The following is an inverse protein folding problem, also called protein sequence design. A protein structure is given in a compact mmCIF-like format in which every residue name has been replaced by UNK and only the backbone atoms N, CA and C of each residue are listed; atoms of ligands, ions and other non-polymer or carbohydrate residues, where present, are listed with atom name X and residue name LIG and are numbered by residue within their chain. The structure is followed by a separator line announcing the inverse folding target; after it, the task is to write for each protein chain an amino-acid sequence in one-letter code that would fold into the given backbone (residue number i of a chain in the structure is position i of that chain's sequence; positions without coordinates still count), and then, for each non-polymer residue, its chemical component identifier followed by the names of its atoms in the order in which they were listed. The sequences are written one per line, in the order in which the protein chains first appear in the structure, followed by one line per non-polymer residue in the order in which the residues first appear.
data_IF_883078297746
#
_entry.id   IF_883078297746
#
_cell.length_a   1.000
_cell.length_b   1.000
_cell.length_c   1.000
_cell.angle_alpha   90.00
_cell.angle_beta   90.00
_cell.angle_gamma   90.00
#
_symmetry.space_group_name_H-M   'P 1'
#
loop_
_entity.id
_entity.type
_entity.pdbx_description
1 polymer ?
#
# COMPACT_ATOMS: atom_id res chain seq x y z
N UNK A 1 39.60 -30.03 -43.80
CA UNK A 1 39.08 -30.87 -42.86
C UNK A 1 37.85 -29.86 -41.71
N UNK A 2 36.55 -30.41 -42.09
CA UNK A 2 35.35 -29.85 -41.53
C UNK A 2 35.50 -30.55 -40.10
N UNK A 3 34.79 -29.56 -39.50
CA UNK A 3 34.09 -30.00 -38.03
C UNK A 3 33.63 -31.06 -37.85
N UNK A 4 33.66 -32.60 -37.19
CA UNK A 4 33.16 -33.64 -36.65
C UNK A 4 31.79 -33.07 -36.83
N UNK A 5 30.11 -33.51 -37.23
CA UNK A 5 29.34 -33.36 -37.38
C UNK A 5 28.29 -33.29 -36.05
N UNK A 6 29.05 -34.44 -35.13
CA UNK A 6 28.66 -34.33 -33.55
C UNK A 6 28.95 -32.58 -32.72
N UNK A 7 30.45 -32.21 -33.28
CA UNK A 7 30.84 -30.97 -32.34
C UNK A 7 29.37 -29.61 -32.95
N UNK A 8 29.31 -29.54 -34.56
CA UNK A 8 28.16 -28.89 -35.16
C UNK A 8 26.41 -29.06 -33.89
N UNK A 9 26.40 -30.14 -33.64
CA UNK A 9 24.81 -30.51 -33.10
C UNK A 9 25.14 -30.32 -31.81
N UNK A 10 26.31 -30.51 -30.63
CA UNK A 10 26.41 -30.02 -29.13
C UNK A 10 26.47 -28.36 -29.12
N UNK A 11 27.00 -27.92 -30.31
CA UNK A 11 27.23 -26.03 -30.77
C UNK A 11 26.06 -25.44 -30.32
N UNK A 12 24.78 -26.28 -31.60
CA UNK A 12 23.71 -25.69 -31.84
C UNK A 12 22.44 -26.17 -30.59
N UNK A 13 22.74 -27.82 -29.93
CA UNK A 13 21.93 -27.59 -28.59
C UNK A 13 22.36 -26.36 -27.56
N UNK A 14 23.82 -26.32 -27.34
CA UNK A 14 23.71 -25.23 -26.47
C UNK A 14 23.22 -24.01 -26.74
N UNK A 15 23.48 -23.57 -28.01
CA UNK A 15 22.82 -22.46 -28.76
C UNK A 15 21.17 -22.15 -27.98
N UNK A 16 20.43 -23.32 -28.14
CA UNK A 16 19.38 -23.55 -28.48
C UNK A 16 19.19 -23.60 -26.57
N UNK A 17 19.52 -23.98 -25.78
CA UNK A 17 19.13 -23.90 -24.16
C UNK A 17 19.59 -22.53 -23.94
N UNK A 18 20.51 -21.69 -24.37
CA UNK A 18 20.70 -20.46 -24.02
C UNK A 18 19.43 -19.55 -24.73
N UNK A 19 19.16 -19.84 -25.67
CA UNK A 19 18.02 -19.03 -26.21
C UNK A 19 17.00 -19.17 -25.66
N UNK A 20 16.43 -20.86 -25.39
CA UNK A 20 15.13 -20.44 -24.56
C UNK A 20 14.73 -20.48 -23.23
N UNK A 21 16.66 -20.58 -22.32
CA UNK A 21 16.71 -19.82 -21.15
C UNK A 21 16.51 -18.24 -20.95
N UNK A 22 16.99 -17.50 -21.88
CA UNK A 22 17.02 -16.01 -22.15
C UNK A 22 15.22 -15.89 -22.78
N UNK A 23 14.80 -16.39 -23.29
CA UNK A 23 13.31 -16.36 -23.57
C UNK A 23 12.21 -16.18 -22.22
N UNK A 24 12.71 -17.17 -21.94
CA UNK A 24 12.02 -17.74 -20.37
C UNK A 24 11.85 -16.86 -19.46
N UNK A 25 13.49 -16.52 -19.46
CA UNK A 25 13.61 -15.37 -18.34
C UNK A 25 12.74 -13.88 -18.99
N UNK A 26 12.89 -13.73 -20.05
CA UNK A 26 12.61 -12.43 -20.60
C UNK A 26 10.93 -12.65 -20.55
N UNK A 27 10.28 -13.45 -20.89
CA UNK A 27 8.39 -14.01 -20.29
C UNK A 27 8.64 -14.25 -19.42
N UNK A 28 8.87 -14.52 -18.02
CA UNK A 28 8.79 -13.90 -17.16
C UNK A 28 9.03 -12.48 -16.00
N UNK A 29 9.99 -12.04 -16.73
CA UNK A 29 10.16 -10.11 -16.85
C UNK A 29 8.83 -9.56 -17.17
N UNK A 30 7.86 -9.72 -18.73
CA UNK A 30 7.27 -9.09 -19.10
C UNK A 30 6.06 -9.70 -18.36
N UNK A 31 5.82 -10.99 -18.24
CA UNK A 31 4.21 -11.29 -17.11
C UNK A 31 4.22 -10.35 -15.53
N UNK A 32 5.60 -10.41 -15.33
CA UNK A 32 6.10 -9.62 -14.18
C UNK A 32 5.18 -7.75 -13.93
N UNK A 33 5.75 -7.42 -15.43
CA UNK A 33 6.10 -5.77 -16.20
C UNK A 33 4.26 -5.79 -16.09
N UNK A 34 3.59 -6.99 -16.55
CA UNK A 34 2.18 -6.93 -16.97
C UNK A 34 1.40 -6.16 -16.00
N UNK A 35 1.74 -7.20 -15.01
CA UNK A 35 0.74 -7.39 -13.80
C UNK A 35 0.97 -5.93 -12.71
N UNK A 36 2.08 -5.90 -12.80
CA UNK A 36 2.43 -3.92 -12.03
C UNK A 36 1.84 -2.72 -13.09
N UNK A 37 2.02 -3.13 -14.42
CA UNK A 37 0.85 -2.07 -15.03
C UNK A 37 -0.12 -2.44 -14.98
N UNK A 38 -0.59 -3.58 -14.50
CA UNK A 38 -2.35 -3.41 -14.30
C UNK A 38 -2.56 -2.81 -13.06
N UNK A 39 -2.08 -3.31 -11.95
CA UNK A 39 -2.44 -2.85 -10.64
C UNK A 39 -2.04 -1.25 -10.39
N UNK A 40 -1.32 -0.33 -11.63
CA UNK A 40 -0.75 0.81 -11.32
C UNK A 40 -2.25 1.73 -12.43
N UNK A 41 -2.37 0.80 -13.44
CA UNK A 41 -3.11 1.15 -14.08
C UNK A 41 -4.96 1.47 -13.88
N UNK A 42 -5.26 0.32 -12.57
CA UNK A 42 -6.17 0.25 -11.92
C UNK A 42 -5.83 1.51 -10.50
N UNK A 43 -4.67 1.39 -10.20
CA UNK A 43 -4.70 2.60 -9.03
C UNK A 43 -4.74 4.42 -9.71
N UNK A 44 -4.54 4.41 -11.13
CA UNK A 44 -4.55 5.33 -11.55
C UNK A 44 -6.19 5.95 -11.78
N UNK A 45 -6.90 4.92 -11.95
CA UNK A 45 -8.15 5.25 -12.36
C UNK A 45 -9.07 5.36 -11.12
N UNK A 46 -8.76 4.76 -9.95
CA UNK A 46 -9.72 4.94 -8.64
C UNK A 46 -9.07 6.38 -7.85
N UNK A 47 -8.09 6.74 -8.10
CA UNK A 47 -6.98 7.54 -7.16
C UNK A 47 -7.93 8.61 -7.11
N UNK A 48 -8.63 9.27 -8.16
CA UNK A 48 -9.12 10.97 -8.30
C UNK A 48 -10.15 10.57 -7.31
N UNK A 49 -11.11 9.51 -7.32
CA UNK A 49 -12.71 8.86 -6.70
C UNK A 49 -11.74 9.18 -5.49
N UNK A 50 -11.08 8.12 -4.94
CA UNK A 50 -10.53 7.69 -3.64
C UNK A 50 -10.04 9.14 -3.09
N UNK A 51 -9.25 9.76 -3.65
CA UNK A 51 -8.72 11.05 -2.84
C UNK A 51 -9.87 11.87 -2.75
N UNK A 52 -10.83 11.85 -3.78
CA UNK A 52 -11.69 12.82 -3.39
C UNK A 52 -12.32 11.99 -1.84
N UNK A 53 -12.80 10.96 -1.85
CA UNK A 53 -13.29 10.32 -0.44
C UNK A 53 -12.61 10.68 0.54
N UNK A 54 -11.09 10.49 0.58
CA UNK A 54 -10.38 10.93 1.86
C UNK A 54 -10.29 12.14 1.65
N UNK A 55 -10.23 13.02 1.16
CA UNK A 55 -10.55 14.59 0.95
C UNK A 55 -12.03 14.83 1.81
N UNK A 56 -12.53 14.59 1.11
CA UNK A 56 -14.75 14.82 1.95
C UNK A 56 -14.23 14.47 3.38
N UNK A 57 -13.67 13.47 3.46
CA UNK A 57 -13.21 12.56 4.65
C UNK A 57 -12.72 13.54 5.79
N UNK A 58 -11.30 13.65 5.51
CA UNK A 58 -10.26 15.16 5.95
C UNK A 58 -10.80 16.20 6.57
N UNK A 59 -11.63 16.70 5.38
CA UNK A 59 -11.92 18.26 5.39
C UNK A 59 -12.14 18.53 6.60
N UNK A 60 -11.84 20.00 7.20
CA UNK A 60 -12.12 20.80 7.93
C UNK A 60 -11.95 19.84 9.55
N UNK A 61 -10.51 18.45 9.69
CA UNK A 61 -10.08 17.79 10.05
C UNK A 61 -8.71 17.28 10.54
N UNK A 62 -8.47 17.32 9.20
CA UNK A 62 -6.86 17.11 8.99
C UNK A 62 -5.65 17.59 10.02
N UNK A 63 -6.08 18.44 10.76
CA UNK A 63 -5.18 18.63 11.51
C UNK A 63 -5.30 18.43 13.11
N UNK A 64 -6.52 17.59 13.26
CA UNK A 64 -7.11 17.49 14.68
C UNK A 64 -7.03 15.98 15.01
N UNK A 65 -6.31 15.77 15.59
CA UNK A 65 -5.73 14.15 15.75
C UNK A 65 -6.87 13.26 16.34
N UNK A 66 -7.59 13.85 17.62
CA UNK A 66 -8.60 13.66 18.31
C UNK A 66 -9.64 12.91 17.31
N UNK A 67 -10.21 14.23 16.31
CA UNK A 67 -10.98 14.28 15.49
C UNK A 67 -10.70 12.71 14.40
N UNK A 68 -9.91 13.00 13.88
CA UNK A 68 -9.37 11.82 12.62
C UNK A 68 -9.27 10.66 13.03
N UNK A 69 -8.75 10.35 14.83
CA UNK A 69 -8.77 8.47 15.42
C UNK A 69 -10.23 8.23 15.63
N UNK A 70 -11.08 10.01 15.75
CA UNK A 70 -12.44 9.33 16.50
C UNK A 70 -13.55 8.66 15.41
N UNK A 71 -13.15 9.81 13.88
CA UNK A 71 -13.86 9.23 12.63
C UNK A 71 -13.40 8.07 11.96
N UNK A 72 -12.62 7.32 11.84
CA UNK A 72 -11.04 6.35 11.10
C UNK A 72 -12.09 5.30 10.61
N UNK A 73 -12.89 4.74 11.25
CA UNK A 73 -14.38 3.80 11.03
C UNK A 73 -14.92 3.92 9.63
N UNK A 74 -15.11 5.30 9.44
CA UNK A 74 -15.95 5.73 8.16
C UNK A 74 -14.81 5.70 6.75
N UNK A 75 -13.85 5.61 6.70
CA UNK A 75 -12.59 5.60 5.47
C UNK A 75 -11.63 4.30 5.89
N UNK A 76 -11.67 3.97 6.72
CA UNK A 76 -11.11 2.40 6.63
C UNK A 76 -11.69 1.13 6.18
N UNK A 77 -13.42 1.40 6.54
CA UNK A 77 -14.45 0.32 6.54
C UNK A 77 -14.24 -0.58 7.49
N UNK A 78 -15.72 -1.54 7.40
CA UNK A 78 -15.62 -2.43 8.45
C UNK A 78 -14.80 -3.71 8.41
N UNK A 79 -14.41 -3.92 7.21
CA UNK A 79 -13.12 -5.02 7.03
C UNK A 79 -11.59 -4.94 7.99
N UNK A 80 -11.33 -3.06 7.96
CA UNK A 80 -10.45 -3.22 8.42
C UNK A 80 -9.89 -3.40 9.92
N UNK A 81 -11.14 -3.73 10.81
CA UNK A 81 -11.47 -4.34 12.25
C UNK A 81 -11.62 -2.99 12.88
N UNK A 82 -11.24 -2.07 12.56
CA UNK A 82 -11.31 -0.57 13.38
C UNK A 82 -12.44 -0.55 14.23
N UNK A 83 -11.90 -0.45 15.65
CA UNK A 83 -12.99 -0.30 16.53
C UNK A 83 -13.40 1.31 17.07
N UNK A 84 -14.51 1.94 16.35
CA UNK A 84 -15.18 3.56 16.84
C UNK A 84 -14.63 3.66 17.93
N UNK A 85 -13.84 4.89 18.08
CA UNK A 85 -13.89 5.18 19.59
C UNK A 85 -14.18 6.97 19.87
N UNK A 86 -14.95 6.99 20.51
CA UNK A 86 -15.38 8.45 20.93
C UNK A 86 -14.54 9.40 21.43
N UNK A 87 -15.17 10.66 21.20
CA UNK A 87 -13.83 11.51 21.73
C UNK A 87 -13.91 11.93 23.24
N UNK A 88 -15.15 11.13 23.68
CA UNK A 88 -14.94 11.12 25.75
C UNK A 88 -14.09 10.43 25.68
N UNK A 89 -13.12 9.51 25.18
CA UNK A 89 -12.14 8.70 25.30
C UNK A 89 -10.97 9.00 25.04
N UNK A 90 -10.80 10.24 24.38
CA UNK A 90 -9.61 10.56 23.49
C UNK A 90 -9.45 12.20 24.41
N UNK A 91 -10.10 12.31 25.55
CA UNK A 91 -9.64 13.28 26.17
C UNK A 91 -8.41 13.28 26.66
N UNK A 92 -8.07 12.46 27.29
CA UNK A 92 -6.15 12.39 27.69
C UNK A 92 -5.11 12.30 26.58
N UNK A 93 -4.58 12.89 26.83
CA UNK A 93 -3.19 13.25 25.70
C UNK A 93 -2.70 11.26 25.75
N UNK A 94 -2.75 10.55 27.20
CA UNK A 94 -2.58 9.49 27.35
C UNK A 94 -3.05 8.31 26.11
N UNK A 95 -4.83 8.71 26.46
CA UNK A 95 -5.69 7.81 25.40
C UNK A 95 -5.20 8.19 24.22
N UNK A 96 -4.75 9.47 24.03
CA UNK A 96 -4.45 9.67 22.02
C UNK A 96 -3.77 9.31 21.65
N UNK A 97 -2.93 9.33 22.34
CA UNK A 97 -1.35 8.18 22.16
C UNK A 97 -1.30 6.70 21.49
N UNK A 98 -2.11 6.41 23.20
CA UNK A 98 -2.65 4.38 22.62
C UNK A 98 -3.28 4.46 21.12
N UNK A 99 -4.41 5.24 21.33
CA UNK A 99 -5.04 5.01 19.99
C UNK A 99 -4.85 5.47 18.50
N UNK A 100 -3.64 6.20 18.60
CA UNK A 100 -2.49 6.80 17.56
C UNK A 100 -1.73 5.52 17.31
N UNK A 101 -0.91 4.95 17.90
CA UNK A 101 -0.47 3.76 17.79
C UNK A 101 -1.21 2.58 17.62
N UNK A 102 -2.60 2.24 18.15
CA UNK A 102 -3.21 1.32 17.09
C UNK A 102 -3.47 1.38 15.94
N UNK A 103 -4.18 3.43 15.29
CA UNK A 103 -4.53 3.54 14.21
C UNK A 103 -3.24 2.69 13.09
N UNK A 104 -1.89 3.98 13.78
CA UNK A 104 -0.79 3.24 12.49
C UNK A 104 -0.79 1.88 12.17
N UNK A 105 -0.81 0.92 13.20
CA UNK A 105 -1.11 -0.39 12.89
C UNK A 105 -2.02 -1.18 11.83
N UNK A 106 -2.92 -0.67 11.67
CA UNK A 106 -4.41 -0.16 11.11
C UNK A 106 -3.82 -0.06 9.80
N UNK A 107 -3.11 1.07 9.53
CA UNK A 107 -2.81 1.58 8.02
C UNK A 107 -1.31 1.42 7.83
N UNK A 108 -0.74 0.58 8.45
CA UNK A 108 0.39 0.22 7.79
C UNK A 108 0.49 -0.74 6.96
N UNK A 109 1.36 -0.08 5.87
CA UNK A 109 1.28 -1.18 4.28
C UNK A 109 1.73 -2.89 4.27
N UNK A 110 3.01 -2.75 5.94
CA UNK A 110 3.14 -3.90 6.04
C UNK A 110 1.73 -4.87 6.79
N UNK A 111 1.30 -4.58 7.24
CA UNK A 111 -0.42 -5.38 7.66
C UNK A 111 -1.40 -5.26 6.78
N UNK A 112 -1.32 -4.30 6.08
CA UNK A 112 -2.28 -4.26 4.72
C UNK A 112 -2.12 -5.33 4.09
N UNK A 113 -0.74 -5.79 3.50
CA UNK A 113 -0.05 -6.61 3.03
C UNK A 113 -0.31 -8.19 3.49
N UNK A 114 0.16 -8.11 4.74
CA UNK A 114 -0.59 -9.38 5.32
C UNK A 114 -1.89 -9.98 5.30
N UNK A 115 -2.91 -9.16 5.21
CA UNK A 115 -4.23 -9.38 5.44
C UNK A 115 -4.67 -9.07 3.95
N UNK A 116 -4.26 -8.72 2.59
CA UNK A 116 -4.54 -9.26 0.95
C UNK A 116 -5.44 -8.07 0.80
N UNK A 117 -4.88 -6.69 1.40
CA UNK A 117 -5.96 -5.67 1.43
C UNK A 117 -6.15 -5.18 -0.01
N UNK A 118 -6.79 -4.85 -1.02
CA UNK A 118 -7.10 -4.58 -2.44
C UNK A 118 -6.28 -3.43 -2.64
N UNK A 119 -6.11 -3.17 -3.66
CA UNK A 119 -5.15 -1.39 -4.02
C UNK A 119 -5.30 -0.52 -3.67
N UNK A 120 -7.27 -0.15 -3.87
CA UNK A 120 -8.13 0.86 -3.39
C UNK A 120 -7.48 1.09 -1.90
N UNK A 121 -7.80 -0.10 -1.13
CA UNK A 121 -7.39 -0.08 0.65
C UNK A 121 -5.96 0.53 0.84
N UNK A 122 -5.18 -0.60 -0.14
CA UNK A 122 -4.01 0.04 0.37
C UNK A 122 -3.36 1.91 -0.09
N UNK A 123 -4.03 2.11 -0.84
CA UNK A 123 -4.05 3.29 -1.41
C UNK A 123 -4.64 4.57 -0.74
N UNK A 124 -6.01 3.88 0.08
CA UNK A 124 -6.79 5.01 1.31
C UNK A 124 -5.52 5.02 2.52
N UNK A 125 -5.30 3.95 3.01
CA UNK A 125 -4.44 3.66 3.97
C UNK A 125 -2.97 4.14 4.44
N UNK A 126 -2.69 4.85 2.85
CA UNK A 126 -1.33 5.56 2.78
C UNK A 126 -1.66 6.79 2.95
N UNK A 127 -3.14 7.44 2.13
CA UNK A 127 -3.34 9.04 2.75
C UNK A 127 -3.42 9.02 3.91
N UNK A 128 -4.55 8.25 4.57
CA UNK A 128 -4.94 8.39 6.07
C UNK A 128 -3.75 8.41 7.12
N UNK A 129 -2.51 7.12 6.74
CA UNK A 129 -1.27 7.46 7.07
C UNK A 129 -0.87 8.83 7.40
N UNK A 130 -0.39 9.12 6.39
CA UNK A 130 0.05 11.02 5.81
C UNK A 130 -0.72 11.79 7.04
N UNK A 131 -2.06 11.93 6.74
CA UNK A 131 -2.87 12.49 7.30
C UNK A 131 -2.53 12.20 9.07
N UNK A 132 -2.45 11.45 9.51
CA UNK A 132 -2.45 10.86 10.72
C UNK A 132 -0.94 11.08 11.56
N UNK A 133 0.05 11.16 10.82
CA UNK A 133 1.29 11.82 10.86
C UNK A 133 1.55 12.97 11.14
N UNK A 134 0.74 13.82 10.49
CA UNK A 134 0.58 15.53 10.06
C UNK A 134 -0.14 15.61 11.97
N UNK A 135 -1.09 15.18 11.45
CA UNK A 135 -1.80 15.51 12.89
C UNK A 135 -1.05 15.02 14.47
N UNK A 136 -0.26 14.15 14.01
CA UNK A 136 0.56 13.62 15.32
C UNK A 136 1.61 14.76 15.47
N UNK A 137 2.24 15.19 14.32
CA UNK A 137 3.50 16.33 14.62
C UNK A 137 2.59 17.24 15.57
N UNK A 138 1.54 18.09 14.69
CA UNK A 138 0.91 19.03 15.48
C UNK A 138 0.46 18.59 16.92
N UNK A 139 -0.20 17.83 17.20
CA UNK A 139 -0.63 17.22 18.06
C UNK A 139 0.73 17.32 19.65
N UNK A 140 2.18 16.80 19.07
CA UNK A 140 3.10 16.37 19.46
C UNK A 140 3.73 18.22 20.05
N UNK A 141 3.69 19.00 18.91
CA UNK A 141 3.84 20.51 19.08
C UNK A 141 2.98 21.28 20.22
N UNK A 142 1.70 21.09 20.35
CA UNK A 142 1.42 21.91 21.51
C UNK A 142 0.70 21.20 22.69
N UNK A 143 1.77 19.92 22.98
CA UNK A 143 2.07 19.40 24.09
C UNK A 143 3.37 19.55 25.04
N UNK A 144 4.05 20.48 23.82
CA UNK A 144 5.54 20.96 24.46
C UNK A 144 5.50 22.08 25.32
#
# INVERSE_FOLDING_TARGET
KGEPIQRCKARSERHQRTSERAAEALAEKKLRDLKVQKEEAERNRLSEALDADVKRWSNGKENNLRALLSTLQYILGAESGWKPIPLTDLVSSASVRKAYRKATLYVHPDKLQQRGASTQQKYICEKVFDLLKEAWNKFGADER
#
